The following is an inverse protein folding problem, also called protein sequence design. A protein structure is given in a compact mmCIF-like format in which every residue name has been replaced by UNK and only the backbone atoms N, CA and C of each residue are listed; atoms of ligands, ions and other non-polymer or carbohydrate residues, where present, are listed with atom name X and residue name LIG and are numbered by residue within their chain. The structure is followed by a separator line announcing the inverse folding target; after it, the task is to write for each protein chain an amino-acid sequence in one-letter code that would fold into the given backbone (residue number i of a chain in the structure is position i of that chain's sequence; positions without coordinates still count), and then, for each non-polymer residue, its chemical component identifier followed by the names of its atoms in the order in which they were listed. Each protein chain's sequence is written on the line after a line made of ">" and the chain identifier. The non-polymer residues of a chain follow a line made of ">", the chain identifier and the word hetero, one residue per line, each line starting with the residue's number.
data_IF_036744749735
#
_entry.id   IF_036744749735
#
_cell.length_a   1.000
_cell.length_b   1.000
_cell.length_c   1.000
_cell.angle_alpha   90.00
_cell.angle_beta   90.00
_cell.angle_gamma   90.00
#
_symmetry.space_group_name_H-M   'P 1'
#
loop_
_entity.id
_entity.type
_entity.pdbx_description
1 polymer ?
#
# COMPACT_ATOMS: atom_id res chain seq x y z
N UNK A 1 2.99 10.48 32.23
CA UNK A 1 3.67 11.07 31.08
C UNK A 1 2.44 11.73 29.75
N UNK A 2 2.69 12.27 29.10
CA UNK A 2 1.78 12.87 28.10
C UNK A 2 2.11 12.35 26.42
N UNK A 3 1.48 12.01 25.91
CA UNK A 3 1.45 11.91 24.90
C UNK A 3 2.73 12.28 24.09
N UNK A 4 2.41 13.38 24.26
CA UNK A 4 3.41 14.74 23.55
C UNK A 4 4.82 14.75 24.35
N UNK A 5 5.20 14.69 25.34
CA UNK A 5 6.55 14.38 26.19
C UNK A 5 7.40 13.04 25.80
N UNK A 6 6.01 12.17 25.73
CA UNK A 6 6.56 10.33 24.79
C UNK A 6 7.35 10.59 23.71
N UNK A 7 6.14 11.07 22.96
CA UNK A 7 6.69 11.93 21.50
C UNK A 7 8.08 12.54 21.51
N UNK A 8 8.03 13.64 21.89
CA UNK A 8 9.49 14.18 21.65
C UNK A 8 10.26 13.55 21.96
N UNK A 9 10.74 12.59 23.95
CA UNK A 9 11.12 12.07 23.96
C UNK A 9 12.20 11.25 22.71
N UNK A 10 11.25 10.12 22.22
CA UNK A 10 11.47 9.61 21.45
C UNK A 10 12.04 9.86 20.00
N UNK A 11 11.59 11.38 19.81
CA UNK A 11 11.63 12.04 18.38
C UNK A 11 13.39 12.73 18.30
N UNK A 12 13.63 12.92 19.77
CA UNK A 12 15.14 13.46 19.91
C UNK A 12 16.13 12.22 19.64
N UNK A 13 15.77 10.74 20.56
CA UNK A 13 16.71 9.58 20.34
C UNK A 13 16.77 9.64 18.85
N UNK A 14 15.09 9.06 18.18
CA UNK A 14 15.47 8.56 16.88
C UNK A 14 16.11 9.95 15.37
N UNK A 15 16.44 10.82 15.87
CA UNK A 15 16.91 11.83 15.40
C UNK A 15 18.17 12.08 15.20
N UNK A 16 18.42 12.12 16.14
CA UNK A 16 19.83 11.70 16.88
C UNK A 16 20.83 10.27 16.14
N UNK A 17 19.77 9.14 16.03
CA UNK A 17 20.20 8.00 15.21
C UNK A 17 21.23 8.35 14.07
N UNK A 18 22.14 8.23 14.35
CA UNK A 18 23.37 8.31 12.85
C UNK A 18 22.89 6.83 11.52
N UNK A 19 22.92 5.59 13.13
CA UNK A 19 22.65 4.39 11.83
C UNK A 19 21.46 4.42 11.60
N UNK A 20 20.38 4.74 11.81
CA UNK A 20 19.11 4.49 11.65
C UNK A 20 19.35 5.89 10.14
N UNK A 21 19.60 6.97 10.25
CA UNK A 21 19.62 7.63 9.54
C UNK A 21 20.62 7.40 7.89
N UNK A 22 21.74 6.67 8.24
CA UNK A 22 22.31 5.95 6.93
C UNK A 22 21.41 4.71 6.30
N UNK A 23 20.51 4.06 6.84
CA UNK A 23 19.81 3.03 6.88
C UNK A 23 18.68 4.06 5.69
N UNK A 24 17.92 4.76 6.51
CA UNK A 24 16.85 5.46 5.52
C UNK A 24 17.65 6.41 4.26
N UNK A 25 18.79 6.73 4.31
CA UNK A 25 19.12 7.68 2.88
C UNK A 25 19.66 6.52 2.10
N UNK A 26 20.34 5.25 2.30
CA UNK A 26 20.13 4.41 1.90
C UNK A 26 19.16 3.83 0.63
N UNK A 27 18.06 3.60 1.34
CA UNK A 27 16.90 3.04 1.23
C UNK A 27 16.05 3.96 -0.05
N UNK A 28 16.15 5.41 0.66
CA UNK A 28 15.94 6.24 -0.08
C UNK A 28 16.63 6.76 -1.32
N UNK A 29 18.02 6.91 -1.72
CA UNK A 29 18.41 6.60 -2.46
C UNK A 29 18.00 5.45 -3.96
N UNK A 30 18.56 4.14 -2.76
CA UNK A 30 17.89 3.44 -3.90
C UNK A 30 16.71 2.74 -4.64
N UNK A 31 15.57 3.81 -3.91
CA UNK A 31 14.37 4.22 -4.95
C UNK A 31 14.66 4.91 -5.65
N UNK A 32 15.36 6.19 -5.59
CA UNK A 32 15.31 7.09 -6.80
C UNK A 32 16.05 6.41 -7.55
N UNK A 33 17.04 5.79 -7.90
CA UNK A 33 17.55 5.15 -8.95
C UNK A 33 17.17 3.96 -9.34
N UNK A 34 16.05 3.25 -8.72
CA UNK A 34 15.12 2.39 -9.05
C UNK A 34 13.86 3.17 -9.85
N UNK A 35 13.40 4.62 -9.28
CA UNK A 35 12.24 5.17 -10.31
C UNK A 35 13.02 6.08 -11.44
N UNK A 36 14.42 6.12 -11.27
CA UNK A 36 14.69 7.06 -12.66
C UNK A 36 15.27 6.21 -13.21
N UNK A 37 15.60 4.72 -13.31
CA UNK A 37 15.81 3.70 -14.09
C UNK A 37 14.70 2.45 -14.78
N UNK A 38 13.35 3.19 -14.56
CA UNK A 38 11.79 2.97 -14.44
C UNK A 38 11.66 4.35 -15.24
N UNK A 39 11.64 5.30 -15.43
CA UNK A 39 11.35 6.94 -15.58
C UNK A 39 12.03 6.59 -17.59
N UNK A 40 13.28 6.28 -17.01
CA UNK A 40 14.24 6.14 -18.58
C UNK A 40 13.92 4.98 -19.50
N UNK A 41 13.46 3.82 -18.87
CA UNK A 41 12.74 2.85 -19.56
C UNK A 41 11.62 3.19 -20.45
N UNK A 42 10.88 4.27 -20.84
CA UNK A 42 9.69 4.73 -21.18
C UNK A 42 10.40 6.04 -22.29
N UNK A 43 9.81 6.04 -23.54
CA UNK A 43 9.93 6.48 -24.34
C UNK A 43 9.83 8.16 -24.35
N UNK A 44 8.80 8.38 -23.89
CA UNK A 44 8.16 10.06 -22.82
C UNK A 44 7.73 8.87 -21.99
N UNK A 45 8.08 9.51 -20.70
CA UNK A 45 7.77 9.23 -19.16
C UNK A 45 6.73 10.46 -18.89
N UNK A 46 6.30 11.59 -19.28
CA UNK A 46 5.23 12.09 -19.39
C UNK A 46 4.23 11.60 -19.94
N UNK A 47 4.22 11.30 -21.14
CA UNK A 47 3.07 10.70 -21.63
C UNK A 47 2.42 9.41 -21.28
N UNK A 48 3.72 8.73 -20.44
CA UNK A 48 3.05 7.53 -20.07
C UNK A 48 2.01 7.70 -18.42
N UNK A 49 3.12 9.30 -18.12
CA UNK A 49 2.05 9.37 -16.95
C UNK A 49 0.63 9.90 -16.96
N UNK A 50 0.30 9.90 -18.47
CA UNK A 50 -0.64 10.85 -18.57
C UNK A 50 -1.71 9.64 -19.13
N UNK A 51 -1.33 8.93 -19.91
CA UNK A 51 -2.13 7.77 -20.11
C UNK A 51 -2.64 6.68 -18.80
N UNK A 52 -1.80 6.82 -18.18
CA UNK A 52 -1.42 6.10 -16.98
C UNK A 52 -2.81 7.25 -15.87
N UNK A 53 -2.81 8.09 -16.25
CA UNK A 53 -4.09 9.01 -15.03
C UNK A 53 -5.46 8.50 -15.84
N UNK A 54 -5.22 8.57 -17.08
CA UNK A 54 -6.65 8.55 -17.61
C UNK A 54 -6.63 7.31 -17.49
N UNK A 55 -5.74 6.28 -17.24
CA UNK A 55 -6.89 4.74 -17.71
C UNK A 55 -7.15 4.95 -15.54
N UNK A 56 -6.58 5.59 -14.82
CA UNK A 56 -7.20 5.51 -13.63
C UNK A 56 -8.56 6.01 -13.72
N UNK A 57 -8.47 7.30 -14.65
CA UNK A 57 -9.79 7.99 -14.40
C UNK A 57 -11.26 7.40 -14.92
N UNK A 58 -10.78 6.56 -16.01
CA UNK A 58 -12.01 5.53 -16.57
C UNK A 58 -12.12 4.79 -15.72
N UNK A 59 -11.42 3.50 -15.10
CA UNK A 59 -11.61 3.28 -14.23
C UNK A 59 -12.51 3.52 -13.04
N UNK A 60 -12.14 4.47 -12.29
CA UNK A 60 -12.75 5.30 -11.39
C UNK A 60 -14.11 5.64 -11.72
N UNK A 61 -14.31 5.92 -13.00
CA UNK A 61 -16.10 6.05 -13.49
C UNK A 61 -16.63 5.05 -14.02
N UNK A 62 -16.10 3.88 -14.44
CA UNK A 62 -16.69 2.85 -14.61
C UNK A 62 -16.56 1.49 -13.20
N UNK A 63 -16.20 1.93 -12.27
CA UNK A 63 -16.28 1.30 -10.97
C UNK A 63 -17.31 0.15 -10.92
N UNK A 64 -18.19 0.59 -10.79
CA UNK A 64 -18.87 -0.87 -11.01
C UNK A 64 -19.16 -1.78 -11.56
N UNK A 65 -18.67 -1.47 -12.62
CA UNK A 65 -18.18 -2.58 -13.91
C UNK A 65 -17.04 -3.53 -13.61
N UNK A 66 -16.34 -2.44 -13.60
CA UNK A 66 -14.67 -3.09 -13.16
C UNK A 66 -14.52 -3.73 -11.88
N UNK A 67 -15.16 -3.43 -11.29
CA UNK A 67 -14.90 -4.04 -9.53
C UNK A 67 -15.74 -5.39 -9.45
N UNK A 68 -17.04 -5.78 -10.53
CA UNK A 68 -17.24 -6.99 -10.74
C UNK A 68 -16.62 -7.90 -11.61
N UNK A 69 -15.89 -7.54 -12.49
CA UNK A 69 -14.93 -7.93 -13.71
C UNK A 69 -13.72 -8.57 -12.79
N UNK A 70 -13.16 -7.53 -12.05
CA UNK A 70 -11.90 -7.72 -11.15
C UNK A 70 -12.59 -9.12 -10.43
N UNK A 71 -13.58 -9.35 -9.60
CA UNK A 71 -13.84 -10.08 -8.60
C UNK A 71 -13.79 -11.20 -9.20
N UNK A 72 -14.82 -11.49 -10.80
CA UNK A 72 -15.08 -12.62 -10.91
C UNK A 72 -13.43 -13.07 -11.73
N UNK A 73 -12.72 -12.86 -12.00
CA UNK A 73 -11.37 -12.68 -12.37
C UNK A 73 -10.16 -13.56 -11.32
N UNK A 74 -10.37 -12.63 -10.39
CA UNK A 74 -9.40 -13.28 -9.10
C UNK A 74 -10.01 -14.72 -8.20
N UNK A 75 -11.19 -14.47 -8.56
CA UNK A 75 -12.04 -15.76 -7.51
C UNK A 75 -12.04 -17.01 -8.74
N UNK A 76 -11.75 -17.10 -10.03
CA UNK A 76 -11.91 -17.97 -10.80
C UNK A 76 -10.07 -18.40 -10.55
N UNK A 77 -9.27 -17.71 -9.95
CA UNK A 77 -7.71 -17.95 -9.90
C UNK A 77 -7.90 -18.51 -8.45
N UNK A 78 -8.81 -19.00 -7.86
CA UNK A 78 -8.80 -19.27 -6.34
C UNK A 78 -8.32 -17.83 -5.20
N UNK A 79 -8.97 -17.46 -5.52
CA UNK A 79 -9.05 -16.13 -4.25
C UNK A 79 -10.22 -15.56 -4.00
N UNK A 80 -10.64 -16.34 -2.48
CA UNK A 80 -11.98 -15.15 -1.84
C UNK A 80 -11.63 -14.10 -1.38
N UNK A 81 -12.79 -13.24 -2.26
CA UNK A 81 -13.38 -12.02 -2.43
C UNK A 81 -14.58 -11.86 -1.39
N UNK A 82 -14.09 -10.86 -0.37
CA UNK A 82 -14.88 -10.49 1.06
C UNK A 82 -15.59 -8.84 0.45
N UNK A 83 -16.69 -8.97 0.61
CA UNK A 83 -17.36 -7.13 0.81
C UNK A 83 -17.80 -6.78 1.73
N UNK A 84 -17.79 -5.53 2.07
CA UNK A 84 -17.39 -4.98 2.93
C UNK A 84 -18.62 -3.24 3.22
N UNK A 85 -19.85 -2.68 3.16
CA UNK A 85 -20.26 -2.06 3.00
C UNK A 85 -19.92 -0.97 4.64
N UNK A 86 -19.05 -1.30 5.16
CA UNK A 86 -18.81 -0.42 6.42
C UNK A 86 -17.65 -0.89 7.13
N UNK A 87 -16.85 -0.14 7.50
CA UNK A 87 -15.20 -0.30 8.37
C UNK A 87 -15.52 -1.33 9.51
N UNK A 88 -16.89 -1.59 9.82
CA UNK A 88 -17.36 -2.11 10.97
C UNK A 88 -17.56 -3.87 10.25
N UNK A 89 -17.80 -3.18 9.24
CA UNK A 89 -18.16 -5.45 8.54
C UNK A 89 -16.26 -5.75 8.03
N UNK A 90 -16.05 -5.31 7.74
CA UNK A 90 -14.37 -5.32 7.06
C UNK A 90 -13.09 -5.48 8.58
N UNK A 91 -13.50 -4.64 9.63
CA UNK A 91 -13.41 -5.50 10.94
C UNK A 91 -13.27 -6.82 11.32
N UNK A 92 -14.68 -6.41 11.16
CA UNK A 92 -15.55 -7.77 11.64
C UNK A 92 -14.81 -9.59 10.69
N UNK A 93 -14.75 -9.12 9.42
CA UNK A 93 -14.35 -10.04 8.61
C UNK A 93 -13.14 -10.39 8.43
N UNK A 94 -12.17 -9.69 9.14
CA UNK A 94 -10.48 -9.86 9.27
C UNK A 94 -10.47 -10.36 10.53
N UNK A 95 -11.40 -10.36 11.50
CA UNK A 95 -11.07 -11.05 12.75
C UNK A 95 -11.74 -12.45 12.65
N UNK A 96 -12.45 -12.48 11.85
CA UNK A 96 -13.25 -14.06 11.65
C UNK A 96 -11.99 -14.65 11.00
N UNK A 97 -11.56 -14.22 9.64
CA UNK A 97 -10.35 -14.63 9.06
C UNK A 97 -9.28 -15.37 9.92
N UNK A 98 -8.63 -14.19 10.88
CA UNK A 98 -7.51 -14.49 12.01
C UNK A 98 -7.97 -15.43 12.46
N UNK A 99 -9.21 -15.77 13.40
CA UNK A 99 -9.49 -16.78 14.07
C UNK A 99 -9.79 -18.04 13.60
N UNK A 100 -10.77 -18.18 12.87
CA UNK A 100 -10.27 -19.64 11.36
C UNK A 100 -9.25 -20.19 11.10
N UNK A 101 -8.09 -18.87 10.42
CA UNK A 101 -6.77 -19.48 10.39
C UNK A 101 -5.96 -19.65 11.82
N UNK A 102 -6.54 -19.67 13.01
CA UNK A 102 -5.98 -19.46 14.33
C UNK A 102 -4.44 -18.65 13.93
N UNK A 103 -4.18 -17.26 13.24
CA UNK A 103 -3.32 -16.92 12.91
C UNK A 103 -3.10 -15.84 13.58
N UNK A 104 -1.53 -15.80 14.30
CA UNK A 104 -0.82 -15.54 15.17
C UNK A 104 -0.03 -14.11 15.07
N UNK A 105 -0.04 -13.84 14.13
CA UNK A 105 0.73 -12.36 13.33
C UNK A 105 -0.18 -11.81 12.29
N UNK A 106 -0.12 -10.49 11.90
CA UNK A 106 -0.66 -10.18 10.70
C UNK A 106 0.41 -8.84 10.13
N UNK A 107 0.67 -9.26 8.76
CA UNK A 107 1.88 -8.63 8.05
C UNK A 107 0.79 -7.40 7.31
N UNK A 108 1.09 -6.26 7.56
CA UNK A 108 0.33 -5.36 6.32
C UNK A 108 1.49 -5.03 5.51
N UNK A 109 1.41 -5.29 4.11
CA UNK A 109 2.10 -5.16 3.13
C UNK A 109 1.46 -4.11 2.70
N UNK A 110 2.56 -3.02 1.70
CA UNK A 110 2.03 -2.31 1.23
C UNK A 110 2.21 -2.89 0.08
N UNK A 111 0.98 -2.86 -0.53
CA UNK A 111 1.37 -2.63 -2.44
C UNK A 111 1.37 -1.93 -2.88
#
# INVERSE_FOLDING_TARGET
>A
MTFVSQFMKQARVMAGDLRHRKIIRAALGNYEIARDKRKASFQSWESARQLAAETKWDALNHLDKYLVEFTAKIEARGTKVHWASTAAQAREIILQIVRDKKAKSIIKSKA
#
